data_IF_529752879191
#
_entry.id   IF_529752879191
#
_cell.length_a   1.000
_cell.length_b   1.000
_cell.length_c   1.000
_cell.angle_alpha   90.00
_cell.angle_beta   90.00
_cell.angle_gamma   90.00
#
_symmetry.space_group_name_H-M   'P 1'
#
loop_
_entity.id
_entity.type
_entity.pdbx_description
1 polymer ?
#
# COMPACT_ATOMS: atom_id res chain seq x y z
N UNK A 1 -4.65 12.68 -12.28
CA UNK A 1 -4.25 11.44 -11.33
C UNK A 1 -4.06 9.83 -12.15
N UNK A 2 -5.23 9.45 -11.89
CA UNK A 2 -5.55 8.17 -12.85
C UNK A 2 -4.81 8.36 -14.16
N UNK A 3 -4.53 9.31 -15.01
CA UNK A 3 -3.68 9.36 -16.36
C UNK A 3 -1.83 9.33 -15.99
N UNK A 4 -1.34 10.17 -14.87
CA UNK A 4 -0.32 9.95 -14.24
C UNK A 4 0.03 8.70 -13.74
N UNK A 5 -0.58 7.97 -12.77
CA UNK A 5 -0.59 6.77 -12.73
C UNK A 5 -0.38 5.56 -13.64
N UNK A 6 -0.72 5.80 -14.52
CA UNK A 6 -1.35 4.93 -15.76
C UNK A 6 0.51 5.18 -16.57
N UNK A 7 0.77 6.24 -16.44
CA UNK A 7 2.20 6.60 -17.32
C UNK A 7 2.83 6.37 -16.43
N UNK A 8 3.06 6.32 -15.06
CA UNK A 8 4.49 5.93 -14.07
C UNK A 8 4.19 4.30 -14.29
N UNK A 9 3.33 3.70 -14.78
CA UNK A 9 3.40 2.30 -14.74
C UNK A 9 3.98 1.28 -15.82
N UNK A 10 4.04 2.32 -16.65
CA UNK A 10 5.25 1.94 -17.84
C UNK A 10 6.34 2.35 -17.89
N UNK A 11 6.69 3.11 -17.19
CA UNK A 11 8.31 3.47 -16.84
C UNK A 11 8.90 3.38 -15.20
N UNK A 12 8.47 2.24 -14.77
CA UNK A 12 9.29 2.32 -13.09
C UNK A 12 11.28 2.44 -13.40
N UNK A 13 11.23 3.18 -11.93
CA UNK A 13 12.98 3.27 -12.00
C UNK A 13 13.20 1.66 -11.85
N UNK A 14 14.58 1.50 -11.84
CA UNK A 14 15.28 0.35 -11.88
C UNK A 14 14.95 -0.22 -10.68
N UNK A 15 15.00 0.58 -9.64
CA UNK A 15 14.78 -0.22 -8.16
C UNK A 15 13.50 -0.57 -7.97
N UNK A 16 12.50 0.20 -7.96
CA UNK A 16 10.70 0.03 -8.38
C UNK A 16 10.81 -1.27 -8.83
N UNK A 17 11.35 -1.87 -10.17
CA UNK A 17 11.24 -2.50 -11.02
C UNK A 17 12.06 -3.96 -10.03
N UNK A 18 12.68 -3.92 -9.65
CA UNK A 18 13.62 -4.63 -8.80
C UNK A 18 12.55 -5.10 -7.36
N UNK A 19 11.86 -4.04 -6.78
CA UNK A 19 11.10 -4.70 -5.46
C UNK A 19 9.50 -4.91 -5.55
N UNK A 20 9.19 -4.52 -7.77
CA UNK A 20 7.53 -4.69 -7.44
C UNK A 20 7.67 -6.60 -7.89
N UNK A 21 9.06 -6.96 -8.65
CA UNK A 21 8.99 -8.38 -9.14
C UNK A 21 9.29 -9.38 -7.79
N UNK A 22 9.51 -9.34 -6.57
CA UNK A 22 9.63 -9.51 -4.76
C UNK A 22 7.76 -9.38 -4.53
N UNK A 23 7.33 -8.40 -4.70
CA UNK A 23 6.21 -7.92 -3.93
C UNK A 23 4.99 -8.24 -4.49
N UNK A 24 4.88 -8.46 -6.43
CA UNK A 24 3.95 -8.80 -6.60
C UNK A 24 3.55 -10.17 -6.55
N UNK A 25 2.05 -10.78 -7.01
CA UNK A 25 1.27 -11.59 -7.05
C UNK A 25 1.45 -12.04 -5.63
N UNK A 26 1.05 -11.58 -4.37
CA UNK A 26 1.12 -12.18 -3.23
C UNK A 26 2.27 -12.84 -2.74
N UNK A 27 3.52 -12.89 -3.07
CA UNK A 27 4.95 -13.54 -3.14
C UNK A 27 5.71 -13.53 -1.75
N UNK A 28 4.95 -11.98 -0.94
CA UNK A 28 5.46 -11.65 0.39
C UNK A 28 4.34 -11.99 1.50
N UNK A 29 4.23 -12.86 1.51
CA UNK A 29 3.63 -13.76 3.01
C UNK A 29 1.94 -13.71 2.83
N UNK A 30 1.48 -13.86 1.45
CA UNK A 30 -0.02 -14.11 0.77
C UNK A 30 -0.64 -12.16 1.06
N UNK A 31 0.53 -11.33 1.31
CA UNK A 31 -0.23 -10.01 0.99
C UNK A 31 -0.37 -9.21 -0.10
N UNK A 32 -1.39 -8.51 -0.57
CA UNK A 32 -1.48 -8.10 -1.98
C UNK A 32 -0.86 -6.17 -2.17
N UNK A 33 0.12 -6.61 -2.93
CA UNK A 33 0.41 -5.01 -3.12
C UNK A 33 0.34 -4.86 -4.29
N UNK A 34 -0.19 -3.14 -4.46
CA UNK A 34 0.08 -2.65 -5.79
C UNK A 34 0.94 -1.39 -6.14
N UNK A 35 1.50 -1.18 -6.74
CA UNK A 35 2.33 -0.48 -7.21
C UNK A 35 1.71 1.31 -7.80
N UNK A 36 2.18 2.34 -7.78
CA UNK A 36 1.80 3.48 -8.10
C UNK A 36 0.09 3.91 -7.86
N UNK A 37 0.18 3.48 -6.74
CA UNK A 37 -1.36 3.36 -5.97
C UNK A 37 -1.81 5.03 -5.93
N UNK A 38 -3.09 5.67 -6.50
CA UNK A 38 -3.52 6.66 -5.85
C UNK A 38 -4.16 6.81 -4.75
N UNK A 39 -3.68 7.52 -3.84
CA UNK A 39 -4.65 7.92 -2.38
C UNK A 39 -5.09 9.30 -2.47
N UNK A 40 -6.10 9.50 -2.92
CA UNK A 40 -6.49 10.95 -2.67
C UNK A 40 -5.93 12.03 -3.62
N UNK A 41 -5.36 12.90 -2.95
CA UNK A 41 -4.46 13.85 -4.21
C UNK A 41 -2.82 13.22 -4.07
N UNK A 42 -2.82 12.08 -3.94
CA UNK A 42 -1.16 11.65 -4.14
C UNK A 42 -1.31 10.35 -4.56
N UNK A 43 -0.08 10.14 -5.05
CA UNK A 43 0.57 8.58 -5.83
C UNK A 43 1.74 8.08 -4.66
N UNK A 44 1.75 6.64 -4.24
CA UNK A 44 2.08 6.27 -3.33
C UNK A 44 2.70 5.05 -4.33
N UNK A 45 4.55 4.46 -4.15
CA UNK A 45 5.22 3.41 -4.87
C UNK A 45 4.45 2.45 -4.88
N UNK A 46 4.48 1.39 -3.87
CA UNK A 46 3.75 0.32 -3.17
C UNK A 46 2.52 0.50 -2.55
N UNK A 47 1.71 -0.04 -2.57
CA UNK A 47 0.76 0.13 -1.39
C UNK A 47 -0.13 -1.70 -0.78
N UNK A 48 0.30 -1.75 0.37
CA UNK A 48 -0.59 -3.25 1.07
C UNK A 48 -2.07 -2.63 1.81
N UNK A 49 -3.09 -2.84 0.87
CA UNK A 49 -4.20 -2.47 1.88
C UNK A 49 -4.48 -2.94 2.53
N UNK A 50 -4.40 -4.43 2.96
CA UNK A 50 -4.57 -5.40 4.09
C UNK A 50 -3.81 -5.06 5.13
N UNK A 51 -2.79 -4.42 5.48
CA UNK A 51 -2.02 -3.80 6.25
C UNK A 51 -1.81 -2.44 6.76
N UNK A 52 -2.59 -2.02 5.73
CA UNK A 52 -2.60 -0.47 5.76
C UNK A 52 -1.37 -0.02 5.15
N UNK A 53 -0.05 -0.50 4.50
CA UNK A 53 0.99 -0.37 4.29
C UNK A 53 1.33 0.66 3.66
N UNK A 54 1.96 1.40 3.38
CA UNK A 54 3.01 2.27 2.34
C UNK A 54 4.23 2.07 2.07
N UNK A 55 4.80 1.84 0.98
CA UNK A 55 6.15 1.69 1.15
C UNK A 55 6.91 2.54 -0.30
N UNK A 56 7.71 3.29 -0.12
CA UNK A 56 8.04 4.57 -0.96
C UNK A 56 9.38 4.20 -0.82
N UNK A 57 9.94 4.10 -2.03
CA UNK A 57 11.50 4.10 -2.78
C UNK A 57 11.95 5.42 -3.15
N UNK A 58 12.73 6.02 -2.20
CA UNK A 58 13.34 7.32 -2.00
C UNK A 58 14.83 6.92 -2.70
N UNK A 59 14.42 7.89 -3.97
CA UNK A 59 15.56 8.34 -4.97
C UNK A 59 16.23 9.76 -3.91
N UNK A 60 17.71 9.86 -4.10
CA UNK A 60 18.36 11.08 -3.33
C UNK A 60 17.68 12.07 -3.10
N UNK A 61 17.21 12.40 -1.90
CA UNK A 61 15.85 14.00 -1.39
C UNK A 61 16.71 14.94 -1.67
N UNK A 62 15.94 15.80 -2.62
CA UNK A 62 16.55 17.23 -2.83
C UNK A 62 15.52 18.25 -1.53
N UNK A 63 16.70 18.57 -0.92
CA UNK A 63 16.08 19.68 0.39
C UNK A 63 15.04 20.50 0.39
N UNK A 64 14.15 20.96 -0.40
CA UNK A 64 13.35 21.66 -0.91
C UNK A 64 11.74 20.68 -1.07
N UNK A 65 11.81 19.50 -0.83
CA UNK A 65 10.55 18.62 -0.93
C UNK A 65 10.10 18.30 -0.07
N UNK A 66 11.15 18.38 1.36
CA UNK A 66 10.69 17.64 2.97
C UNK A 66 9.93 18.40 3.15
N UNK A 67 9.37 19.89 3.46
CA UNK A 67 7.96 20.30 4.04
C UNK A 67 7.16 19.97 3.32
N UNK A 68 6.85 19.94 2.07
CA UNK A 68 5.25 19.41 1.41
C UNK A 68 5.68 17.85 1.73
N UNK A 69 6.42 17.16 1.48
CA UNK A 69 6.67 15.43 2.38
C UNK A 69 5.96 15.49 4.01
N UNK A 70 6.48 16.16 4.83
CA UNK A 70 5.87 16.19 5.85
C UNK A 70 4.53 16.89 5.91
N UNK A 71 3.85 17.06 5.47
CA UNK A 71 2.26 17.25 5.36
C UNK A 71 1.64 16.50 4.30
N UNK A 72 1.99 16.02 3.76
CA UNK A 72 1.71 14.72 2.98
C UNK A 72 1.54 13.44 3.66
N UNK A 73 2.62 13.39 4.76
CA UNK A 73 2.72 12.03 5.11
C UNK A 73 1.94 12.01 6.46
N UNK A 74 1.97 13.24 6.82
CA UNK A 74 0.87 13.29 8.24
C UNK A 74 -0.42 13.31 7.89
N UNK A 75 -0.91 13.84 6.50
CA UNK A 75 -2.49 13.24 6.13
C UNK A 75 -2.46 12.00 6.22
N UNK A 76 -1.85 11.55 5.14
CA UNK A 76 -2.07 9.95 4.79
C UNK A 76 -2.17 9.04 6.14
N UNK A 77 -1.16 9.37 7.15
CA UNK A 77 -0.92 8.82 8.83
C UNK A 77 -2.30 9.12 9.34
N UNK A 78 -2.58 9.96 9.34
CA UNK A 78 -4.28 10.27 9.83
C UNK A 78 -5.10 9.27 9.35
N UNK A 79 -4.80 8.96 8.27
CA UNK A 79 -6.19 7.80 7.55
C UNK A 79 -5.53 6.24 8.42
N UNK A 80 -5.13 6.28 9.24
CA UNK A 80 -4.25 5.37 9.75
C UNK A 80 -3.57 4.48 8.70
N UNK A 81 -2.71 4.93 8.03
CA UNK A 81 -1.85 4.50 7.14
C UNK A 81 -0.13 4.30 7.51
N UNK A 82 0.34 3.87 7.24
CA UNK A 82 1.67 3.39 7.95
C UNK A 82 3.06 3.44 6.86
N UNK A 83 4.08 3.86 6.76
CA UNK A 83 5.11 4.38 6.17
C UNK A 83 6.13 3.10 6.29
N UNK A 84 7.14 2.40 5.35
CA UNK A 84 8.12 2.33 5.08
C UNK A 84 8.99 2.76 4.26
N UNK A 85 10.28 3.70 4.33
CA UNK A 85 10.93 4.01 3.27
C UNK A 85 12.07 3.10 2.99
N UNK A 86 12.35 2.84 1.71
CA UNK A 86 13.90 2.44 1.62
C UNK A 86 14.27 3.20 0.23
N UNK A 87 15.55 3.43 0.52
CA UNK A 87 16.25 4.17 -0.87
C UNK A 87 16.75 3.37 -2.07
N UNK A 88 16.72 3.65 -3.03
CA UNK A 88 17.10 2.51 -4.24
C UNK A 88 18.28 1.56 -4.24
N UNK A 89 19.25 2.57 -3.85
CA UNK A 89 20.49 1.69 -3.30
C UNK A 89 20.22 0.49 -2.52
N UNK A 90 19.60 0.59 -1.25
CA UNK A 90 19.22 -0.75 -0.35
C UNK A 90 18.44 -1.43 -1.31
N UNK A 91 17.06 -1.45 -2.04
CA UNK A 91 16.52 -2.04 -3.51
C UNK A 91 17.67 -2.87 -4.10
N UNK A 92 18.60 -2.19 -4.91
CA UNK A 92 19.55 -2.47 -5.56
C UNK A 92 20.51 -3.49 -5.25
N UNK A 93 20.98 -3.34 -3.76
CA UNK A 93 22.08 -3.88 -3.32
C UNK A 93 22.14 -4.77 -2.04
N UNK A 94 20.52 -4.88 -1.42
CA UNK A 94 20.42 -5.56 -0.49
C UNK A 94 19.26 -5.75 -0.52
N UNK A 95 18.67 -6.54 -1.38
CA UNK A 95 16.87 -6.42 -1.39
C UNK A 95 16.04 -7.27 -0.17
N UNK A 96 16.80 -8.52 0.31
CA UNK A 96 16.55 -9.49 1.42
C UNK A 96 16.29 -8.59 2.54
N UNK A 97 17.56 -7.66 2.95
CA UNK A 97 17.27 -6.62 3.67
C UNK A 97 15.61 -5.77 3.72
N UNK A 98 15.58 -5.63 2.16
CA UNK A 98 14.24 -4.38 2.29
C UNK A 98 13.18 -5.02 2.52
N UNK A 99 12.80 -6.33 1.93
CA UNK A 99 11.94 -7.19 1.87
C UNK A 99 11.42 -7.96 3.49
N UNK A 100 12.41 -7.82 4.35
CA UNK A 100 12.63 -8.24 5.70
C UNK A 100 12.18 -7.57 6.84
N UNK A 101 12.56 -5.88 6.22
CA UNK A 101 12.21 -4.55 6.57
C UNK A 101 10.73 -4.66 6.18
N UNK A 102 10.09 -4.82 5.30
CA UNK A 102 8.56 -4.23 4.72
C UNK A 102 7.70 -5.85 5.32
N UNK A 103 8.25 -6.88 5.32
CA UNK A 103 7.37 -7.65 6.05
C UNK A 103 7.42 -7.60 7.69
N UNK A 104 8.22 -7.11 8.36
CA UNK A 104 8.24 -6.89 10.03
C UNK A 104 7.13 -5.57 9.72
N UNK A 105 6.76 -5.19 8.74
CA UNK A 105 5.74 -3.60 8.77
C UNK A 105 5.00 -4.23 8.52
N UNK A 106 4.37 -5.35 7.87
CA UNK A 106 3.44 -5.77 7.46
C UNK A 106 2.65 -7.15 8.90
N UNK A 107 2.14 -5.94 9.95
CA UNK A 107 1.33 -6.04 10.78
C UNK A 107 -0.16 -5.92 10.65
N UNK A 108 -1.14 -7.52 10.81
CA UNK A 108 -1.98 -7.30 10.27
C UNK A 108 -2.97 -6.63 11.48
N UNK A 109 -4.03 -5.75 10.63
CA UNK A 109 -5.04 -5.08 11.87
C UNK A 109 -5.98 -6.10 12.24
N UNK A 110 -5.65 -7.83 12.65
CA UNK A 110 -6.01 -8.79 12.95
C UNK A 110 -4.98 -9.56 13.26
N UNK A 111 -4.89 -10.20 13.60
CA UNK A 111 -4.46 -11.52 14.43
C UNK A 111 -5.55 -12.29 14.42
N UNK A 112 -5.18 -13.50 13.45
CA UNK A 112 -6.30 -15.02 13.16
C UNK A 112 -7.12 -14.71 11.75
N UNK A 113 -5.96 -15.07 10.89
CA UNK A 113 -6.88 -15.96 9.68
C UNK A 113 -7.00 -17.49 9.99
N UNK A 114 -6.32 -17.32 11.25
CA UNK A 114 -6.22 -19.12 11.34
C UNK A 114 -7.71 -20.03 11.52
N UNK A 115 -8.23 -20.32 10.11
CA UNK A 115 -9.20 -22.03 10.22
C UNK A 115 -10.10 -21.76 11.63
N UNK A 116 -11.21 -21.27 11.23
CA UNK A 116 -12.57 -21.89 11.51
C UNK A 116 -12.67 -21.23 13.02
N UNK A 117 -14.02 -20.30 13.32
CA UNK A 117 -14.74 -20.01 14.41
C UNK A 117 -15.39 -19.16 14.26
N UNK A 118 -16.44 -18.48 14.17
CA UNK A 118 -17.61 -17.78 14.69
C UNK A 118 -18.06 -16.36 13.43
N UNK A 119 -19.51 -16.58 13.03
CA UNK A 119 -19.79 -15.46 12.01
C UNK A 119 -20.20 -14.24 12.25
N UNK A 120 -19.66 -14.23 13.81
CA UNK A 120 -20.54 -13.13 13.97
C UNK A 120 -19.52 -11.11 13.66
N UNK A 121 -18.32 -11.41 14.70
CA UNK A 121 -17.07 -10.64 14.06
C UNK A 121 -16.37 -10.12 12.98
N UNK A 122 -16.55 -11.55 12.23
CA UNK A 122 -15.85 -11.10 10.77
C UNK A 122 -17.02 -10.77 9.87
N UNK A 123 -18.45 -9.88 10.34
CA UNK A 123 -19.22 -9.77 9.15
C UNK A 123 -18.25 -8.39 9.46
N UNK A 124 -18.19 -7.65 11.15
CA UNK A 124 -17.81 -5.95 11.32
C UNK A 124 -16.69 -6.12 10.90
N UNK A 125 -15.85 -6.56 11.07
CA UNK A 125 -14.01 -6.46 10.75
C UNK A 125 -14.34 -6.35 8.98
N UNK A 126 -15.23 -7.28 8.06
CA UNK A 126 -14.82 -7.62 6.85
C UNK A 126 -15.37 -6.76 6.40
N UNK A 127 -16.71 -5.81 6.72
CA UNK A 127 -17.19 -4.57 6.46
C UNK A 127 -16.26 -3.19 6.77
N UNK A 128 -15.94 -3.21 7.88
CA UNK A 128 -14.70 -2.00 8.26
C UNK A 128 -13.79 -1.92 6.98
N UNK A 129 -13.31 -3.11 6.97
CA UNK A 129 -12.15 -3.16 5.80
C UNK A 129 -12.78 -2.44 3.90
N UNK A 130 -14.15 -3.71 3.96
CA UNK A 130 -15.14 -3.12 2.56
C UNK A 130 -15.20 -1.85 2.57
N UNK A 131 -15.67 -1.05 3.88
CA UNK A 131 -16.31 0.20 3.79
C UNK A 131 -15.02 1.27 3.94
N UNK A 132 -13.68 0.95 4.58
CA UNK A 132 -12.52 2.02 4.03
C UNK A 132 -12.32 2.14 2.63
N UNK A 133 -12.34 0.32 2.08
CA UNK A 133 -11.73 0.45 0.76
C UNK A 133 -13.37 0.69 0.36
N UNK A 134 -14.14 1.17 -0.07
CA UNK A 134 -15.17 1.83 -0.86
C UNK A 134 -14.56 3.23 0.03
N UNK A 135 -14.52 3.66 0.93
CA UNK A 135 -14.46 5.10 0.89
C UNK A 135 -13.32 5.57 0.08
N UNK A 136 -12.23 4.86 0.11
CA UNK A 136 -11.11 4.80 -1.13
C UNK A 136 -11.25 4.70 -2.34
N UNK A 137 -11.94 4.16 -2.89
CA UNK A 137 -12.37 3.60 -4.09
C UNK A 137 -13.76 5.13 -4.36
N UNK A 138 -14.51 5.22 -4.09
CA UNK A 138 -15.32 6.76 -4.03
C UNK A 138 -14.63 7.90 -3.84
N UNK A 139 -13.39 7.89 -3.09
CA UNK A 139 -12.33 9.26 -3.19
C UNK A 139 -11.69 9.18 -4.17
N UNK A 140 -11.60 8.10 -4.71
CA UNK A 140 -10.35 8.23 -6.18
C UNK A 140 -11.37 7.56 -7.37
N UNK A 141 -12.83 8.25 -7.56
CA UNK A 141 -13.80 8.13 -8.08
C UNK A 141 -13.99 6.75 -9.65
N UNK A 142 -13.32 5.71 -8.59
CA UNK A 142 -13.10 4.16 -9.34
C UNK A 142 -13.88 3.65 -9.32
N UNK A 143 -15.10 3.81 -8.99
CA UNK A 143 -16.29 2.96 -8.63
C UNK A 143 -15.66 1.42 -7.58
N UNK A 144 -17.06 1.12 -7.31
CA UNK A 144 -17.35 0.11 -6.30
C UNK A 144 -17.19 -0.83 -7.49
N UNK A 145 -16.24 -2.42 -6.59
CA UNK A 145 -15.60 -3.47 -6.84
C UNK A 145 -16.97 -4.79 -7.26
N UNK A 146 -17.07 -5.77 -7.43
CA UNK A 146 -18.21 -6.43 -7.15
C UNK A 146 -17.80 -7.53 -6.31
N UNK A 147 -16.66 -7.16 -5.35
CA UNK A 147 -16.46 -7.86 -3.87
C UNK A 147 -16.80 -7.10 -2.93
N UNK A 148 -17.16 -5.39 -2.80
CA UNK A 148 -18.04 -4.84 -2.24
C UNK A 148 -19.24 -4.98 -2.25
N UNK A 149 -19.81 -5.33 -3.53
CA UNK A 149 -21.60 -5.79 -3.75
C UNK A 149 -22.19 -7.37 -2.94
N UNK A 150 -21.27 -7.33 -2.74
CA UNK A 150 -21.62 -8.92 -2.08
C UNK A 150 -21.62 -8.58 -0.15
N UNK A 151 -21.30 -7.84 0.39
CA UNK A 151 -21.55 -7.95 1.91
C UNK A 151 -22.53 -6.15 1.68
N UNK A 152 -22.60 -5.90 1.13
CA UNK A 152 -24.23 -5.20 1.29
C UNK A 152 -25.30 -5.14 -0.15
#
# INVERSE_FOLDING_TARGET
MLEIARQFRKEPTASEAVLWQALRGKKLDGYKFRRQQPIGAFIVDFFCPEAKLIVEVDGLIHETQQERDQERQHLLESLGLKFVRVTSHQVETDLDTVINTIRSALTPLALRWERGRGRGDLEAIGKTYYDYRADLMIRNNQGLTDTYNRFH
#
